data_IF_054047512558
#
_entry.id   IF_054047512558
#
_cell.length_a   1.000
_cell.length_b   1.000
_cell.length_c   1.000
_cell.angle_alpha   90.00
_cell.angle_beta   90.00
_cell.angle_gamma   90.00
#
_symmetry.space_group_name_H-M   'P 1'
#
loop_
_entity.id
_entity.type
_entity.pdbx_description
1 polymer ?
#
# COMPACT_ATOMS: atom_id res chain seq x y z
N UNK A 1 6.16 39.49 0.72
CA UNK A 1 4.19 39.57 0.76
C UNK A 1 4.31 37.67 0.55
N UNK A 2 4.05 36.88 1.12
CA UNK A 2 4.31 35.36 1.78
C UNK A 2 4.03 34.40 0.93
N UNK A 3 4.95 33.33 0.70
CA UNK A 3 3.97 32.02 0.15
C UNK A 3 3.70 31.09 0.70
N UNK A 4 3.52 31.63 2.51
CA UNK A 4 3.25 30.46 3.59
C UNK A 4 2.22 30.17 3.97
N UNK A 5 1.11 30.94 3.40
CA UNK A 5 -0.72 31.11 3.57
C UNK A 5 -0.99 30.28 2.68
N UNK A 6 -0.79 30.48 1.43
CA UNK A 6 -1.40 29.34 0.53
C UNK A 6 -0.70 27.94 1.04
N UNK A 7 0.17 27.71 0.94
CA UNK A 7 0.80 25.98 1.32
C UNK A 7 -0.53 25.71 2.85
N UNK A 8 -0.64 26.37 3.54
CA UNK A 8 -1.08 26.48 4.75
C UNK A 8 -2.87 26.02 4.45
N UNK A 9 -3.25 26.89 3.49
CA UNK A 9 -4.58 26.44 3.20
C UNK A 9 -5.01 25.55 2.22
N UNK A 10 -4.22 24.62 1.50
CA UNK A 10 -4.07 23.58 0.21
C UNK A 10 -4.09 22.21 1.85
N UNK A 11 -3.46 22.06 2.93
CA UNK A 11 -3.34 20.95 3.73
C UNK A 11 -4.72 20.96 4.62
N UNK A 12 -5.64 22.27 4.71
CA UNK A 12 -6.80 21.91 5.45
C UNK A 12 -7.52 21.18 4.51
N UNK A 13 -7.73 21.04 3.07
CA UNK A 13 -8.47 20.89 2.25
C UNK A 13 -8.82 19.40 1.97
N UNK A 14 -7.82 18.52 2.72
CA UNK A 14 -7.81 16.99 2.31
C UNK A 14 -8.58 15.83 4.08
N UNK A 15 -9.70 15.34 3.52
CA UNK A 15 -11.03 15.07 4.20
C UNK A 15 -9.60 13.78 5.01
N UNK A 16 -9.44 14.69 6.60
CA UNK A 16 -9.28 13.19 7.64
C UNK A 16 -9.89 11.92 7.51
N UNK A 17 -9.69 10.97 6.96
CA UNK A 17 -10.17 9.80 7.02
C UNK A 17 -10.20 9.22 8.31
N UNK A 18 -11.01 8.87 9.56
CA UNK A 18 -11.43 8.84 10.54
C UNK A 18 -11.35 7.13 10.66
N UNK A 19 -11.66 6.19 11.73
CA UNK A 19 -11.21 5.18 11.96
C UNK A 19 -12.91 4.26 11.45
N UNK A 20 -13.97 5.98 11.97
CA UNK A 20 -15.10 5.54 12.11
C UNK A 20 -15.56 5.56 10.23
N UNK A 21 -14.95 6.46 9.70
CA UNK A 21 -15.58 6.16 7.84
C UNK A 21 -14.43 4.91 6.86
N UNK A 22 -13.67 4.34 7.71
CA UNK A 22 -13.34 3.02 7.38
C UNK A 22 -13.92 1.78 7.96
N UNK A 23 -14.92 1.93 8.95
CA UNK A 23 -15.72 1.26 9.57
C UNK A 23 -17.25 1.12 8.42
N UNK A 24 -17.86 2.44 8.43
CA UNK A 24 -19.08 2.61 7.74
C UNK A 24 -18.59 2.09 6.30
N UNK A 25 -17.66 2.75 5.74
CA UNK A 25 -17.25 2.02 4.57
C UNK A 25 -17.20 -0.02 4.55
N UNK A 26 -16.79 -0.03 5.30
CA UNK A 26 -16.10 -1.54 5.67
C UNK A 26 -18.00 -2.58 5.99
N UNK A 27 -18.58 -1.79 6.47
CA UNK A 27 -19.79 -2.02 6.85
C UNK A 27 -21.20 -2.08 5.68
N UNK A 28 -21.11 -1.37 5.02
CA UNK A 28 -21.54 -1.04 3.57
C UNK A 28 -21.09 -2.23 2.48
N UNK A 29 -19.90 -2.48 2.36
CA UNK A 29 -19.22 -3.46 1.90
C UNK A 29 -19.63 -4.82 1.91
N UNK A 30 -20.11 -5.58 3.44
CA UNK A 30 -20.56 -6.46 4.05
C UNK A 30 -22.12 -6.42 3.48
N UNK A 31 -22.72 -5.70 3.78
CA UNK A 31 -24.05 -5.34 3.25
C UNK A 31 -24.63 -5.65 2.24
N UNK A 32 -23.45 -5.18 0.98
CA UNK A 32 -23.72 -5.15 -0.75
C UNK A 32 -23.03 -6.39 -1.06
N UNK A 33 -22.18 -7.16 -0.46
CA UNK A 33 -22.06 -9.07 -0.27
C UNK A 33 -23.24 -9.99 0.10
N UNK A 34 -23.84 -9.38 1.36
CA UNK A 34 -24.77 -9.96 1.52
C UNK A 34 -25.99 -10.12 0.70
N UNK A 35 -26.56 -8.92 -0.27
CA UNK A 35 -27.51 -8.90 -0.80
C UNK A 35 -27.19 -9.59 -2.05
N UNK A 36 -26.21 -9.79 -2.36
CA UNK A 36 -25.45 -10.46 -3.87
C UNK A 36 -25.09 -11.96 -3.24
N UNK A 37 -25.68 -12.40 -2.02
CA UNK A 37 -25.52 -14.13 -1.72
C UNK A 37 -26.65 -14.60 -1.63
N UNK A 38 -27.92 -13.73 -0.74
CA UNK A 38 -29.39 -14.09 -1.30
C UNK A 38 -29.65 -13.87 -2.69
N UNK A 39 -29.60 -13.13 -3.45
CA UNK A 39 -29.75 -12.99 -4.92
C UNK A 39 -29.25 -14.32 -5.53
N UNK A 40 -27.76 -14.98 -5.63
CA UNK A 40 -27.33 -16.27 -5.69
C UNK A 40 -28.18 -17.26 -5.78
N UNK A 41 -28.88 -17.36 -4.20
CA UNK A 41 -29.50 -18.46 -4.04
C UNK A 41 -31.11 -18.10 -3.93
N UNK A 42 -31.42 -17.35 -4.88
CA UNK A 42 -32.97 -17.15 -5.19
C UNK A 42 -33.05 -18.07 -6.53
N UNK A 43 -31.79 -18.24 -7.44
CA UNK A 43 -32.02 -19.06 -8.60
C UNK A 43 -31.64 -19.93 -8.42
N UNK A 44 -31.85 -21.27 -7.73
CA UNK A 44 -31.42 -22.36 -7.81
C UNK A 44 -32.69 -23.45 -6.97
N UNK A 45 -33.91 -23.42 -7.17
CA UNK A 45 -34.81 -23.93 -6.47
C UNK A 45 -36.15 -23.55 -7.32
N UNK A 46 -36.03 -24.02 -8.37
CA UNK A 46 -37.18 -24.35 -9.40
C UNK A 46 -36.69 -25.59 -10.50
N UNK A 47 -36.53 -26.91 -10.20
CA UNK A 47 -36.49 -27.78 -11.24
C UNK A 47 -36.63 -29.12 -10.11
N UNK A 48 -37.32 -29.57 -9.74
CA UNK A 48 -38.21 -31.07 -9.94
C UNK A 48 -39.81 -31.18 -9.41
N UNK A 49 -39.98 -31.76 -10.10
CA UNK A 49 -41.24 -33.20 -10.20
C UNK A 49 -41.95 -32.95 -11.02
N UNK A 50 -41.83 -34.30 -12.11
CA UNK A 50 -42.76 -34.81 -13.18
C UNK A 50 -43.52 -36.17 -12.08
N UNK A 51 -44.98 -36.34 -12.48
CA UNK A 51 -44.77 -37.47 -12.94
C UNK A 51 -46.13 -37.34 -13.84
N UNK A 52 -46.16 -38.59 -15.06
CA UNK A 52 -46.67 -38.71 -16.54
C UNK A 52 -47.87 -39.50 -15.79
N UNK A 53 -49.25 -39.37 -16.60
CA UNK A 53 -50.00 -40.52 -17.57
C UNK A 53 -51.07 -40.34 -18.31
N UNK A 54 -50.56 -40.38 -19.36
CA UNK A 54 -51.44 -41.18 -20.30
C UNK A 54 -52.52 -40.82 -20.99
N UNK A 55 -52.69 -40.13 -22.95
CA UNK A 55 -53.08 -40.73 -23.85
C UNK A 55 -54.83 -40.51 -23.83
N UNK A 56 -55.62 -40.02 -25.05
CA UNK A 56 -54.84 -39.84 -26.30
C UNK A 56 -56.31 -38.61 -27.45
N UNK A 57 -55.64 -38.38 -28.20
CA UNK A 57 -56.77 -37.97 -29.88
C UNK A 57 -56.40 -36.45 -29.69
N UNK A 58 -56.12 -36.22 -31.28
CA UNK A 58 -56.44 -34.90 -32.00
C UNK A 58 -57.82 -34.17 -31.72
N UNK A 59 -57.92 -33.49 -32.72
CA UNK A 59 -57.01 -32.90 -34.09
C UNK A 59 -56.22 -31.48 -34.23
N UNK A 60 -55.18 -31.21 -34.95
CA UNK A 60 -55.09 -30.25 -35.55
C UNK A 60 -55.84 -28.58 -35.09
N UNK A 61 -55.32 -27.33 -35.10
CA UNK A 61 -55.55 -26.19 -35.64
C UNK A 61 -54.10 -25.49 -35.75
N UNK A 62 -54.03 -24.71 -36.98
CA UNK A 62 -53.17 -23.92 -37.37
C UNK A 62 -53.23 -22.58 -36.52
N UNK A 63 -51.91 -22.40 -35.90
CA UNK A 63 -51.93 -21.19 -34.99
C UNK A 63 -50.48 -20.47 -35.69
N UNK A 64 -51.07 -19.20 -36.54
CA UNK A 64 -49.81 -18.33 -36.92
C UNK A 64 -49.01 -18.12 -36.41
N UNK A 65 -47.93 -17.90 -36.58
CA UNK A 65 -46.76 -17.00 -36.63
C UNK A 65 -46.70 -15.93 -36.63
N UNK A 66 -47.39 -15.10 -35.68
CA UNK A 66 -47.17 -13.67 -35.46
C UNK A 66 -47.01 -13.20 -33.91
N UNK A 67 -46.03 -13.05 -33.25
CA UNK A 67 -45.94 -12.36 -31.92
C UNK A 67 -44.56 -12.46 -30.80
N UNK A 68 -43.21 -12.78 -31.90
CA UNK A 68 -41.88 -12.90 -31.06
C UNK A 68 -40.91 -11.64 -31.55
N UNK A 69 -41.24 -10.99 -32.04
CA UNK A 69 -40.54 -9.58 -32.34
C UNK A 69 -40.10 -8.67 -31.30
N UNK A 70 -41.52 -8.35 -30.34
CA UNK A 70 -41.25 -7.78 -28.84
C UNK A 70 -40.64 -8.16 -27.85
N UNK A 71 -40.47 -9.38 -27.45
CA UNK A 71 -40.47 -9.86 -26.26
C UNK A 71 -38.60 -10.16 -26.09
N UNK A 72 -37.85 -10.18 -28.08
CA UNK A 72 -36.90 -10.26 -27.95
C UNK A 72 -35.79 -9.12 -27.71
N UNK A 73 -36.58 -7.62 -28.30
CA UNK A 73 -36.05 -6.43 -27.77
C UNK A 73 -36.11 -5.85 -26.19
N UNK A 74 -36.74 -6.36 -25.80
CA UNK A 74 -37.14 -6.33 -24.31
C UNK A 74 -35.86 -6.89 -23.40
N UNK A 75 -35.52 -8.35 -24.02
CA UNK A 75 -34.47 -9.20 -23.36
C UNK A 75 -32.77 -8.86 -23.38
N UNK A 76 -33.12 -7.76 -24.67
CA UNK A 76 -31.65 -7.90 -25.15
C UNK A 76 -31.34 -5.75 -24.38
N UNK A 77 -31.96 -5.48 -24.37
CA UNK A 77 -31.93 -4.43 -23.36
C UNK A 77 -31.95 -4.16 -22.11
N UNK A 78 -32.34 -5.27 -21.22
CA UNK A 78 -31.88 -5.98 -19.94
C UNK A 78 -30.81 -6.29 -20.40
N UNK A 79 -30.52 -6.87 -20.67
CA UNK A 79 -29.11 -7.87 -20.95
C UNK A 79 -27.84 -7.12 -21.00
N UNK A 80 -28.49 -5.69 -22.05
CA UNK A 80 -27.35 -5.13 -22.01
C UNK A 80 -27.42 -3.96 -20.66
N UNK A 81 -28.45 -3.34 -19.94
CA UNK A 81 -28.53 -2.98 -19.00
C UNK A 81 -27.67 -3.56 -17.64
N UNK A 82 -27.60 -4.51 -17.28
CA UNK A 82 -27.34 -5.53 -16.61
C UNK A 82 -25.51 -5.43 -17.01
N UNK A 83 -25.26 -5.60 -17.90
CA UNK A 83 -23.66 -5.63 -18.45
C UNK A 83 -23.32 -4.14 -18.23
N UNK A 84 -23.69 -3.35 -18.55
CA UNK A 84 -23.76 -1.86 -18.12
C UNK A 84 -23.15 -1.78 -16.69
N UNK A 85 -24.27 -2.26 -15.81
CA UNK A 85 -24.39 -1.97 -14.37
C UNK A 85 -22.88 -2.88 -13.29
N UNK A 86 -22.59 -4.39 -14.10
CA UNK A 86 -21.18 -5.33 -13.83
C UNK A 86 -20.29 -4.15 -14.06
N UNK A 87 -20.38 -3.64 -15.57
CA UNK A 87 -19.01 -2.69 -15.57
C UNK A 87 -18.64 -2.38 -15.04
N UNK A 88 -19.85 -0.83 -14.88
CA UNK A 88 -20.21 0.11 -13.75
C UNK A 88 -19.78 -0.42 -12.10
N UNK A 89 -19.44 -0.96 -11.76
CA UNK A 89 -19.36 -1.76 -10.23
C UNK A 89 -18.16 -2.44 -10.28
N UNK A 90 -17.90 -2.87 -11.42
CA UNK A 90 -16.70 -3.73 -11.73
C UNK A 90 -15.43 -2.54 -11.69
N UNK A 91 -15.52 -1.36 -12.18
CA UNK A 91 -15.09 -0.32 -12.49
C UNK A 91 -14.67 0.55 -11.20
N UNK A 92 -15.82 0.78 -10.77
CA UNK A 92 -15.68 1.65 -9.00
C UNK A 92 -15.18 0.60 -8.12
N UNK A 93 -15.36 -0.74 -7.90
CA UNK A 93 -14.58 -1.96 -6.86
C UNK A 93 -12.84 -1.15 -7.47
N UNK A 94 -12.30 -1.62 -8.60
CA UNK A 94 -11.07 -1.49 -8.84
C UNK A 94 -10.23 0.09 -8.77
N UNK A 95 -11.70 1.36 -8.73
CA UNK A 95 -11.23 2.02 -8.18
C UNK A 95 -10.79 2.60 -6.96
N UNK A 96 -11.95 1.78 -6.06
CA UNK A 96 -11.50 1.84 -4.58
C UNK A 96 -10.57 0.53 -4.04
N UNK A 97 -10.03 0.00 -4.78
CA UNK A 97 -8.78 -0.81 -4.41
C UNK A 97 -7.39 0.20 -4.87
N UNK A 98 -7.42 0.77 -5.96
CA UNK A 98 -6.57 1.74 -6.85
C UNK A 98 -6.09 3.19 -5.36
N UNK A 99 -7.66 3.04 -4.56
CA UNK A 99 -7.30 4.91 -4.28
C UNK A 99 -6.79 4.02 -2.67
N UNK A 100 -7.35 2.95 -1.88
CA UNK A 100 -6.91 2.73 -0.71
C UNK A 100 -5.97 1.55 -0.38
N UNK A 101 -5.64 1.03 -1.27
CA UNK A 101 -4.75 -0.23 -1.30
C UNK A 101 -3.24 -0.15 -1.64
N UNK A 102 -3.29 0.93 -2.52
CA UNK A 102 -1.93 1.44 -3.52
C UNK A 102 -2.05 2.63 -3.07
N UNK A 103 -0.76 2.94 -3.18
CA UNK A 103 -0.68 4.71 -3.72
C UNK A 103 0.53 4.56 -4.60
N UNK A 104 0.94 6.04 -5.17
CA UNK A 104 2.12 5.54 -6.19
C UNK A 104 3.57 7.20 -5.46
N UNK A 105 4.83 6.84 -5.53
CA UNK A 105 5.28 7.98 -4.86
C UNK A 105 6.64 7.92 -5.88
N UNK A 106 6.73 9.42 -6.01
CA UNK A 106 7.98 9.81 -7.20
C UNK A 106 9.33 9.70 -5.78
N UNK A 107 10.42 9.37 -6.56
CA UNK A 107 11.57 9.54 -5.97
C UNK A 107 12.05 10.65 -6.32
N UNK A 108 12.42 11.37 -4.96
CA UNK A 108 13.56 12.56 -5.02
C UNK A 108 15.06 12.32 -4.67
N UNK A 109 15.67 13.00 -5.02
CA UNK A 109 17.42 12.82 -4.28
C UNK A 109 17.48 11.22 -4.37
N UNK A 110 18.92 11.29 -4.44
CA UNK A 110 20.58 10.21 -4.39
C UNK A 110 20.25 9.54 -3.63
N UNK A 111 19.62 9.69 -2.26
CA UNK A 111 20.11 8.86 -0.91
C UNK A 111 19.52 7.24 -1.09
N UNK A 112 19.16 6.96 -1.87
CA UNK A 112 18.91 5.37 -2.26
C UNK A 112 19.42 4.82 -3.52
N UNK A 113 19.97 5.63 -4.20
CA UNK A 113 21.14 5.24 -5.42
C UNK A 113 22.19 4.15 -4.90
N UNK A 114 22.36 2.74 -5.38
CA UNK A 114 22.19 2.97 -6.89
C UNK A 114 20.77 2.33 -7.45
N UNK A 115 19.88 1.92 -6.14
CA UNK A 115 18.81 0.69 -6.06
C UNK A 115 17.48 2.02 -6.61
N UNK A 116 17.24 2.70 -6.32
CA UNK A 116 16.05 4.11 -6.77
C UNK A 116 17.21 5.17 -7.26
N UNK A 117 16.98 5.70 -8.41
CA UNK A 117 17.13 7.07 -9.09
C UNK A 117 16.01 8.18 -8.91
N UNK A 118 16.30 9.04 -9.19
CA UNK A 118 15.27 10.20 -8.80
C UNK A 118 14.50 10.27 -9.87
N UNK A 119 13.32 10.81 -9.89
CA UNK A 119 12.46 10.48 -11.23
C UNK A 119 11.59 9.33 -11.15
N UNK A 120 12.48 7.92 -10.45
CA UNK A 120 11.71 6.66 -10.18
C UNK A 120 10.48 7.21 -9.59
N UNK A 121 9.22 6.15 -10.50
CA UNK A 121 8.14 6.16 -9.95
C UNK A 121 7.90 4.62 -9.08
N UNK A 122 7.07 4.74 -8.09
CA UNK A 122 7.15 3.34 -7.02
C UNK A 122 5.48 3.32 -6.75
N UNK A 123 5.53 1.90 -6.85
CA UNK A 123 4.00 1.52 -6.71
C UNK A 123 4.07 0.94 -4.98
N UNK A 124 3.38 1.40 -4.19
CA UNK A 124 3.45 0.84 -2.80
C UNK A 124 2.03 0.45 -1.95
N UNK A 125 2.67 -0.51 -1.32
CA UNK A 125 1.28 -1.36 -0.39
C UNK A 125 1.18 -0.22 1.08
N UNK A 126 0.53 -0.25 0.72
CA UNK A 126 -0.26 0.25 2.51
C UNK A 126 -0.87 -0.36 3.47
N UNK A 127 -0.74 -1.66 3.27
CA UNK A 127 -1.95 -2.48 3.75
C UNK A 127 -1.07 -3.57 4.80
N UNK A 128 -0.43 -4.15 4.14
CA UNK A 128 0.82 -5.12 4.71
C UNK A 128 1.94 -3.94 5.28
N UNK A 129 1.29 -4.49 6.96
CA UNK A 129 1.83 -3.99 7.98
C UNK A 129 3.36 -4.96 8.26
N UNK A 130 3.64 -6.04 7.88
CA UNK A 130 4.48 -7.02 7.37
C UNK A 130 5.71 -6.43 7.35
N UNK A 131 6.70 -6.02 7.58
CA UNK A 131 8.01 -5.77 7.18
C UNK A 131 9.08 -6.27 7.71
N UNK A 132 9.89 -6.68 6.67
CA UNK A 132 10.95 -7.21 6.67
C UNK A 132 12.74 -6.65 6.60
N UNK A 133 13.93 -6.95 7.08
CA UNK A 133 15.15 -6.25 7.06
C UNK A 133 15.70 -5.94 5.34
N UNK A 134 15.86 -5.19 4.56
CA UNK A 134 15.60 -5.39 3.44
C UNK A 134 14.62 -4.50 3.04
N UNK A 135 13.50 -4.67 3.30
CA UNK A 135 12.53 -3.89 2.47
C UNK A 135 12.49 -2.21 2.69
N UNK A 136 12.21 -1.53 0.94
CA UNK A 136 12.05 -0.34 0.66
C UNK A 136 10.67 -0.06 1.23
N UNK A 137 10.83 1.38 2.12
CA UNK A 137 9.59 2.08 2.83
C UNK A 137 9.58 3.13 2.34
N UNK A 138 8.45 3.70 2.38
CA UNK A 138 8.03 5.22 2.31
C UNK A 138 7.71 5.70 4.13
N UNK A 139 8.22 6.73 4.47
CA UNK A 139 8.35 6.97 5.86
C UNK A 139 8.26 8.60 6.22
N UNK A 140 6.73 9.18 6.89
CA UNK A 140 7.50 10.28 7.14
C UNK A 140 8.08 10.45 8.63
N UNK A 141 8.76 12.01 8.11
CA UNK A 141 10.20 11.99 8.76
C UNK A 141 9.45 13.97 9.31
N UNK A 142 8.89 13.88 10.10
CA UNK A 142 7.80 15.29 10.62
C UNK A 142 8.95 15.53 12.05
N UNK A 143 8.86 14.15 12.93
CA UNK A 143 10.27 14.53 13.90
C UNK A 143 11.26 13.30 13.79
N UNK A 144 12.31 14.10 14.12
CA UNK A 144 13.39 13.10 14.94
C UNK A 144 13.31 12.26 16.29
N UNK A 145 13.50 11.49 16.42
CA UNK A 145 12.83 10.28 17.44
C UNK A 145 14.35 9.42 17.86
N UNK A 146 15.08 9.95 19.28
CA UNK A 146 16.33 9.76 19.63
C UNK A 146 16.54 9.09 21.06
N UNK A 147 16.90 7.88 20.94
CA UNK A 147 16.64 7.24 22.19
C UNK A 147 18.01 7.70 23.14
N UNK A 148 17.69 7.96 24.47
CA UNK A 148 18.58 8.73 25.33
C UNK A 148 19.25 7.28 26.09
N UNK A 149 20.07 7.14 27.55
CA UNK A 149 20.56 6.30 27.37
C UNK A 149 19.79 5.55 28.98
N UNK A 150 18.83 6.35 29.30
CA UNK A 150 17.83 6.14 30.36
C UNK A 150 16.78 5.23 30.12
N UNK A 151 16.55 5.07 28.29
CA UNK A 151 15.68 4.52 27.84
C UNK A 151 14.74 5.53 27.39
N UNK A 152 14.41 6.84 27.48
CA UNK A 152 13.91 7.86 27.43
C UNK A 152 13.67 8.40 25.65
N UNK A 153 12.75 8.53 24.78
CA UNK A 153 13.04 8.93 23.82
C UNK A 153 13.03 10.61 23.20
N UNK A 154 14.01 10.92 23.53
CA UNK A 154 13.62 12.63 22.82
C UNK A 154 12.86 13.35 21.40
N UNK A 155 11.98 13.62 21.64
CA UNK A 155 11.49 14.12 19.99
C UNK A 155 12.10 15.47 19.87
N UNK A 156 12.62 15.53 18.47
CA UNK A 156 12.97 17.23 17.90
C UNK A 156 12.24 16.79 17.30
N UNK A 157 12.26 18.23 16.36
CA UNK A 157 11.83 18.45 14.60
C UNK A 157 13.07 17.67 13.86
N UNK A 158 12.17 17.18 12.96
CA UNK A 158 12.55 16.28 11.80
C UNK A 158 12.56 16.94 10.38
N UNK A 159 12.92 16.44 9.09
CA UNK A 159 12.48 16.66 8.05
C UNK A 159 11.49 17.39 7.85
N UNK A 160 9.96 16.92 8.40
CA UNK A 160 9.25 17.43 7.59
C UNK A 160 8.27 17.12 6.53
N UNK A 161 9.22 16.00 5.80
CA UNK A 161 8.90 15.79 4.41
C UNK A 161 8.51 14.03 4.53
N UNK A 162 8.45 13.65 3.57
CA UNK A 162 8.14 12.10 3.40
C UNK A 162 9.59 12.10 3.03
N UNK A 163 10.34 10.21 3.43
CA UNK A 163 11.62 9.96 2.85
C UNK A 163 11.27 8.46 2.44
N UNK A 164 11.95 7.91 1.34
CA UNK A 164 12.48 6.34 1.24
C UNK A 164 13.39 6.27 1.96
N UNK A 165 13.63 5.09 2.56
CA UNK A 165 14.71 4.26 2.96
C UNK A 165 14.54 2.87 3.57
N UNK A 166 15.66 2.02 3.33
CA UNK A 166 15.59 0.83 3.47
C UNK A 166 15.70 0.27 4.57
N UNK A 167 14.96 -0.56 5.47
CA UNK A 167 14.64 -1.17 6.67
C UNK A 167 15.94 -1.99 6.68
N UNK A 168 16.54 -1.78 8.18
CA UNK A 168 17.52 -2.21 8.65
C UNK A 168 17.18 -3.09 9.90
N UNK A 169 16.66 -2.39 10.67
CA UNK A 169 16.11 -3.24 11.91
C UNK A 169 15.28 -2.97 12.31
N UNK A 170 14.40 -3.62 13.56
CA UNK A 170 12.98 -3.38 13.74
C UNK A 170 13.41 -3.31 15.58
N UNK A 171 11.99 -3.05 16.61
CA UNK A 171 12.58 -3.64 17.81
C UNK A 171 12.47 -5.01 17.96
N UNK A 172 13.54 -4.34 19.47
CA UNK A 172 14.06 -5.44 19.73
C UNK A 172 15.34 -5.81 19.26
N UNK A 173 15.73 -5.54 18.20
CA UNK A 173 17.38 -5.87 17.26
C UNK A 173 18.34 -4.64 17.87
N UNK A 174 19.25 -5.70 18.41
CA UNK A 174 20.68 -4.18 17.94
C UNK A 174 21.53 -4.22 16.93
N UNK A 175 21.42 -3.10 16.90
CA UNK A 175 22.45 -2.34 15.65
C UNK A 175 23.53 -1.75 15.65
N UNK A 176 24.48 -2.23 15.55
CA UNK A 176 25.99 -1.92 15.19
C UNK A 176 26.77 -1.68 13.91
N UNK A 177 27.68 -0.39 13.77
CA UNK A 177 28.16 0.31 12.94
C UNK A 177 29.57 0.39 13.03
N UNK A 178 30.49 -0.51 12.49
CA UNK A 178 32.30 -0.19 12.53
C UNK A 178 32.07 1.09 11.48
N UNK A 179 32.44 2.22 11.80
CA UNK A 179 32.35 3.34 10.90
C UNK A 179 34.03 3.09 10.10
N UNK A 180 34.99 2.16 10.49
CA UNK A 180 36.18 2.42 10.43
C UNK A 180 36.48 1.40 9.43
N UNK A 181 35.76 0.44 9.23
CA UNK A 181 35.38 -0.75 8.36
C UNK A 181 34.25 -0.40 7.66
N UNK A 182 33.20 0.35 7.63
CA UNK A 182 31.92 0.42 6.90
C UNK A 182 31.31 -0.39 7.10
N UNK A 183 31.15 -1.37 8.12
CA UNK A 183 30.33 -2.49 8.02
C UNK A 183 28.99 -2.16 9.18
N UNK A 184 27.97 -3.24 8.66
CA UNK A 184 26.67 -2.96 9.75
C UNK A 184 26.60 -4.22 9.85
N UNK A 185 25.99 -4.60 11.29
CA UNK A 185 25.71 -5.59 12.08
C UNK A 185 24.28 -5.43 12.78
N UNK A 186 23.67 -6.08 12.85
CA UNK A 186 22.55 -6.48 13.51
C UNK A 186 22.38 -8.09 14.10
N UNK A 187 22.05 -7.45 15.23
CA UNK A 187 22.24 -8.68 16.39
C UNK A 187 23.26 -9.82 16.51
N UNK A 188 24.87 -8.80 16.35
CA UNK A 188 25.46 -9.71 15.94
C UNK A 188 26.40 -9.85 14.70
N UNK A 189 25.00 -10.12 13.76
CA UNK A 189 25.81 -10.83 12.25
C UNK A 189 26.04 -9.63 11.36
N UNK A 190 26.56 -9.36 10.95
CA UNK A 190 27.37 -8.84 9.39
C UNK A 190 26.05 -8.63 8.28
N UNK A 191 25.39 -7.68 7.89
CA UNK A 191 24.48 -7.78 7.25
C UNK A 191 25.13 -7.70 5.73
N UNK A 192 24.42 -8.78 4.96
CA UNK A 192 24.89 -8.87 3.75
C UNK A 192 23.91 -7.45 3.42
N UNK A 193 24.67 -6.84 2.40
CA UNK A 193 24.42 -5.16 1.48
C UNK A 193 24.71 -5.16 0.26
N UNK A 194 24.13 -6.20 -0.72
CA UNK A 194 25.05 -6.19 -1.92
C UNK A 194 23.85 -4.81 -3.26
N UNK A 195 23.34 -4.23 -2.14
CA UNK A 195 22.64 -2.84 -2.52
C UNK A 195 23.07 -1.55 -2.40
N UNK A 196 24.55 -1.60 -1.68
CA UNK A 196 25.06 -0.25 -1.55
C UNK A 196 26.26 -0.27 -2.38
N UNK A 197 26.10 0.94 -3.05
CA UNK A 197 27.29 1.31 -3.71
C UNK A 197 28.76 1.95 -3.05
N UNK A 198 28.41 1.89 -1.38
CA UNK A 198 29.76 2.37 -1.10
C UNK A 198 29.74 1.68 0.60
N UNK A 199 30.39 1.34 1.65
CA UNK A 199 30.57 0.94 2.87
C UNK A 199 30.40 2.09 3.78
N UNK A 200 29.26 1.76 4.70
CA UNK A 200 29.14 2.75 5.83
C UNK A 200 30.12 3.33 6.48
N UNK A 201 31.03 4.42 6.02
CA UNK A 201 32.34 4.91 6.44
C UNK A 201 31.93 6.24 7.44
N UNK A 202 30.63 6.93 6.84
CA UNK A 202 30.08 8.11 7.35
C UNK A 202 29.26 8.02 8.68
N UNK A 203 30.24 8.54 9.64
CA UNK A 203 28.76 8.83 11.16
C UNK A 203 28.38 9.96 11.18
N UNK A 204 27.26 10.36 11.20
CA UNK A 204 26.63 11.28 11.31
C UNK A 204 25.72 11.61 12.31
N UNK A 205 26.58 11.06 13.51
CA UNK A 205 26.24 11.50 15.00
C UNK A 205 24.73 11.35 15.74
N UNK A 206 24.36 10.63 15.22
CA UNK A 206 22.83 10.04 15.97
C UNK A 206 23.09 9.43 16.92
N UNK A 207 23.81 8.57 17.14
CA UNK A 207 23.69 7.66 17.68
C UNK A 207 25.00 7.07 18.54
N UNK A 208 25.44 6.29 19.64
CA UNK A 208 26.24 5.73 19.98
C UNK A 208 26.10 4.58 20.09
N UNK A 209 27.24 3.27 19.09
CA UNK A 209 26.53 2.31 18.42
C UNK A 209 27.53 0.98 19.82
N UNK A 210 27.08 -0.03 20.05
CA UNK A 210 25.81 -0.58 19.14
C UNK A 210 24.26 0.16 20.04
N UNK A 211 23.56 0.16 19.91
CA UNK A 211 22.09 0.73 19.86
C UNK A 211 20.74 -0.68 19.52
N UNK A 212 20.02 -0.76 20.72
CA UNK A 212 18.73 -1.62 20.81
C UNK A 212 17.87 -0.77 20.42
N UNK A 213 17.24 -1.30 19.62
CA UNK A 213 15.80 -0.76 19.03
C UNK A 213 15.14 -0.90 19.75
N UNK A 214 14.30 -0.02 20.31
CA UNK A 214 12.96 -0.10 21.47
C UNK A 214 11.66 -0.50 20.70
N UNK A 215 10.47 -1.58 21.21
CA UNK A 215 9.53 -1.52 20.39
C UNK A 215 8.60 -0.74 19.50
N UNK A 216 8.14 -1.13 19.00
CA UNK A 216 7.44 -0.45 17.82
C UNK A 216 8.16 0.67 16.80
N UNK A 217 9.48 0.76 17.01
CA UNK A 217 10.38 1.80 15.90
C UNK A 217 11.24 0.85 15.38
N UNK A 218 11.99 1.70 14.19
CA UNK A 218 12.45 0.85 13.04
C UNK A 218 14.06 1.62 12.90
N UNK A 219 15.04 1.21 12.66
CA UNK A 219 16.37 1.63 12.25
C UNK A 219 16.09 1.47 10.48
N UNK A 220 16.37 2.86 9.77
CA UNK A 220 16.25 2.64 8.26
C UNK A 220 17.56 3.61 7.90
N UNK A 221 18.37 3.28 6.60
CA UNK A 221 19.37 3.77 6.24
C UNK A 221 18.82 4.26 4.40
N UNK A 222 19.84 4.89 3.79
CA UNK A 222 19.57 4.91 2.61
C UNK A 222 20.79 3.62 2.00
N UNK A 223 20.32 3.72 0.63
CA UNK A 223 21.18 2.65 0.13
C UNK A 223 22.29 3.50 -0.43
N UNK A 224 22.98 4.62 -0.44
CA UNK A 224 23.87 5.81 -0.96
C UNK A 224 24.26 6.17 0.32
N UNK A 225 24.94 5.30 1.37
CA UNK A 225 25.47 5.55 2.51
C UNK A 225 26.57 6.72 3.12
N UNK A 226 27.31 7.41 1.80
CA UNK A 226 27.96 8.32 1.95
C UNK A 226 26.90 9.92 1.76
N UNK A 227 25.97 9.55 1.29
CA UNK A 227 25.09 11.26 1.35
C UNK A 227 23.69 11.10 1.98
N UNK A 228 23.17 9.84 2.28
CA UNK A 228 22.45 9.53 2.89
C UNK A 228 21.91 10.12 4.00
N UNK A 229 20.75 10.97 4.68
CA UNK A 229 20.14 11.85 6.08
C UNK A 229 19.42 10.53 6.05
N UNK A 230 19.79 9.59 7.63
CA UNK A 230 18.55 8.30 7.19
C UNK A 230 19.01 8.04 9.32
N UNK A 231 18.49 7.28 9.70
CA UNK A 231 18.35 7.23 10.83
C UNK A 231 19.65 7.13 11.97
N UNK A 232 20.86 7.21 11.36
CA UNK A 232 22.20 7.66 11.75
C UNK A 232 22.24 9.10 12.44
N UNK A 233 21.37 9.85 11.76
CA UNK A 233 21.41 11.67 11.49
C UNK A 233 20.44 11.53 13.05
N UNK A 234 20.95 12.60 13.69
CA UNK A 234 20.04 13.45 14.60
C UNK A 234 18.25 14.06 14.76
N UNK A 235 18.86 14.28 12.98
CA UNK A 235 17.64 14.93 12.47
C UNK A 235 16.28 14.02 11.70
N UNK A 236 16.53 12.58 12.12
CA UNK A 236 15.62 11.84 11.80
C UNK A 236 15.79 10.46 12.49
N UNK A 237 16.56 10.02 13.44
CA UNK A 237 16.58 9.09 14.30
C UNK A 237 15.81 8.07 13.78
N UNK A 238 15.26 7.50 15.23
CA UNK A 238 14.28 5.86 14.83
C UNK A 238 12.88 6.75 14.47
N UNK A 239 12.35 5.77 13.27
CA UNK A 239 10.84 5.97 13.18
C UNK A 239 10.29 4.97 13.69
N UNK A 240 8.92 5.63 14.42
CA UNK A 240 7.79 5.00 14.74
C UNK A 240 6.96 3.83 13.30
N UNK A 241 6.67 3.03 13.70
CA UNK A 241 5.97 1.56 12.91
C UNK A 241 4.73 2.31 12.46
N UNK A 242 3.93 3.21 13.05
CA UNK A 242 3.03 4.05 12.49
C UNK A 242 3.00 4.94 11.69
N UNK A 243 4.37 5.99 11.35
CA UNK A 243 4.96 6.68 10.26
C UNK A 243 5.77 6.14 8.98
N UNK A 244 5.25 4.93 9.27
CA UNK A 244 5.49 3.73 8.06
C UNK A 244 4.24 4.54 7.03
N UNK A 245 4.23 4.42 5.51
CA UNK A 245 3.16 4.83 5.15
C UNK A 245 2.83 4.19 4.08
N UNK A 246 4.24 2.88 3.58
CA UNK A 246 4.33 1.85 3.00
C UNK A 246 5.21 1.01 2.73
N UNK A 247 5.40 -0.35 2.07
CA UNK A 247 6.27 -0.56 1.68
C UNK A 247 6.29 -0.73 0.36
N UNK A 248 7.56 -0.25 -0.39
CA UNK A 248 7.65 -0.45 -2.35
C UNK A 248 7.48 -2.20 -2.44
N UNK A 249 6.65 -2.29 -3.99
CA UNK A 249 6.85 -3.16 -3.96
C UNK A 249 7.34 -3.66 -5.45
N UNK A 250 6.94 -2.91 -6.22
CA UNK A 250 7.49 -2.29 -7.66
C UNK A 250 8.32 -1.19 -8.09
N UNK A 251 9.39 -0.69 -9.04
CA UNK A 251 9.22 0.27 -9.84
C UNK A 251 8.41 0.55 -11.32
N UNK A 252 7.28 1.36 -11.28
CA UNK A 252 6.79 1.36 -12.59
C UNK A 252 6.86 2.66 -13.64
N UNK A 253 8.10 3.64 -12.90
CA UNK A 253 8.88 4.56 -14.40
C UNK A 253 10.06 4.19 -13.82
N UNK A 254 11.19 4.96 -15.06
CA UNK A 254 10.92 4.63 -15.90
C UNK A 254 10.78 2.75 -16.94
N UNK A 255 9.92 3.01 -17.76
CA UNK A 255 9.60 1.28 -18.13
C UNK A 255 10.76 0.43 -18.38
N UNK A 256 11.86 1.12 -18.63
CA UNK A 256 13.41 0.39 -19.18
C UNK A 256 13.57 0.15 -17.66
N UNK A 257 13.25 -0.04 -16.39
CA UNK A 257 13.51 -0.76 -15.30
C UNK A 257 12.51 -1.21 -14.52
N UNK A 258 11.31 -0.83 -15.22
CA UNK A 258 10.29 -1.67 -14.71
C UNK A 258 10.51 -3.44 -13.36
N UNK A 259 9.77 -3.26 -12.73
CA UNK A 259 9.78 -4.35 -11.83
C UNK A 259 10.31 -4.39 -10.19
N UNK A 260 10.66 -5.66 -9.69
CA UNK A 260 10.48 -5.21 -8.65
C UNK A 260 11.61 -4.32 -7.70
N UNK A 261 12.01 -3.91 -6.71
CA UNK A 261 13.09 -3.31 -6.07
C UNK A 261 13.22 -3.87 -4.86
N UNK A 262 14.85 -4.43 -5.00
CA UNK A 262 15.45 -5.33 -3.74
C UNK A 262 16.40 -4.37 -3.53
#
# INVERSE_FOLDING_TARGET
MEPFEEEKQLRAAQPEVTAETVQEAAEAVQETAGALQDAAAGTAQESESVPAEHDPAAPAEEQTEDGNAAEKSGSIFGDLMDLLESVIVSVFVVMLVFTFLVCTADVEGSSMEPTLLENNRLLVNRIDKHYETGDILILDSDKARIPEPDGTITEKKGLEKRIVKRLIAQGGQQVDIDFSQGIVRVDGEVLDEPYISAPTLRDIGGFTYPITIPEGYVFVMGDNRPVSNDSRSDMIGLIPVENIIGKVIIRISPLSDFGKVS
#
